data_IF_947750469427
#
_entry.id   IF_947750469427
#
_cell.length_a   1.000
_cell.length_b   1.000
_cell.length_c   1.000
_cell.angle_alpha   90.00
_cell.angle_beta   90.00
_cell.angle_gamma   90.00
#
_symmetry.space_group_name_H-M   'P 1'
#
loop_
_entity.id
_entity.type
_entity.pdbx_description
1 polymer ?
#
# COMPACT_ATOMS: atom_id res chain seq x y z
N UNK A 1 4.79 2.45 -10.94
CA UNK A 1 5.35 1.65 -9.82
C UNK A 1 4.79 2.05 -8.55
N UNK A 2 3.34 1.57 -8.06
CA UNK A 2 2.74 2.49 -7.05
C UNK A 2 3.39 2.27 -5.82
N UNK A 3 4.66 1.27 -5.43
CA UNK A 3 5.06 1.29 -4.21
C UNK A 3 6.48 1.88 -4.43
N UNK A 4 7.16 2.52 -5.26
CA UNK A 4 8.03 3.50 -5.33
C UNK A 4 8.85 4.32 -4.33
N UNK A 5 7.35 4.83 -3.97
CA UNK A 5 8.29 6.15 -3.09
C UNK A 5 7.43 5.57 -1.21
N UNK A 6 7.62 3.93 -0.94
CA UNK A 6 7.23 4.00 -0.26
C UNK A 6 9.20 3.21 0.09
N UNK A 7 9.52 4.09 0.83
CA UNK A 7 10.95 4.11 1.36
C UNK A 7 11.06 3.04 2.87
N UNK A 8 11.86 2.28 3.17
CA UNK A 8 11.98 2.11 4.43
C UNK A 8 10.99 0.74 5.62
N UNK A 9 9.78 1.01 4.77
CA UNK A 9 8.41 -0.31 5.25
C UNK A 9 8.51 -1.56 4.42
N UNK A 10 9.56 -2.48 4.15
CA UNK A 10 9.28 -3.71 3.57
C UNK A 10 8.03 -4.25 4.46
N UNK A 11 7.93 -4.51 5.65
CA UNK A 11 6.75 -5.22 6.03
C UNK A 11 5.64 -4.71 5.11
N UNK A 12 5.15 -3.48 5.46
CA UNK A 12 3.63 -2.98 4.20
C UNK A 12 3.77 -2.95 3.03
N UNK A 13 4.78 -3.09 2.21
CA UNK A 13 5.15 -3.51 1.21
C UNK A 13 4.85 -5.20 0.79
N UNK A 14 5.15 -6.00 1.37
CA UNK A 14 5.03 -7.70 1.12
C UNK A 14 3.63 -7.85 1.68
N UNK A 15 3.13 -6.73 2.46
CA UNK A 15 1.53 -6.88 2.47
C UNK A 15 0.37 -6.84 1.58
N UNK A 16 0.73 -5.54 1.45
CA UNK A 16 -0.19 -5.05 0.06
C UNK A 16 0.15 -5.02 -0.90
N UNK A 17 1.52 -5.92 -1.05
CA UNK A 17 1.60 -6.73 -2.65
C UNK A 17 0.77 -8.34 -2.91
N UNK A 18 0.98 -8.85 -1.51
CA UNK A 18 0.54 -10.04 -1.27
C UNK A 18 -1.22 -9.80 -1.23
N UNK A 19 -1.58 -9.09 -0.74
CA UNK A 19 -2.85 -8.79 -0.76
C UNK A 19 -3.74 -8.40 -2.92
N UNK A 20 -2.69 -7.74 -3.39
CA UNK A 20 -3.08 -7.66 -4.94
C UNK A 20 -2.56 -9.01 -5.31
N UNK A 21 -1.24 -9.19 -5.32
CA UNK A 21 -1.07 -10.74 -6.18
C UNK A 21 -2.23 -12.06 -5.80
N UNK A 22 -2.29 -11.95 -4.78
CA UNK A 22 -3.56 -13.05 -4.58
C UNK A 22 -5.00 -12.62 -4.82
N UNK A 23 -5.37 -11.57 -5.25
CA UNK A 23 -6.64 -10.87 -5.19
C UNK A 23 -7.59 -10.97 -4.24
N UNK A 24 -7.54 -11.15 -2.68
CA UNK A 24 -7.54 -11.01 -1.37
C UNK A 24 -7.43 -9.64 -0.83
N UNK A 25 -8.47 -8.86 -1.04
CA UNK A 25 -8.13 -7.89 -0.86
C UNK A 25 -9.24 -7.66 1.01
N UNK A 26 -8.57 -7.24 1.44
CA UNK A 26 -9.77 -6.91 2.67
C UNK A 26 -10.38 -5.70 2.66
N UNK A 27 -11.93 -5.89 2.96
CA UNK A 27 -12.93 -4.61 2.97
C UNK A 27 -12.08 -2.89 3.65
N UNK A 28 -11.13 -2.68 4.24
CA UNK A 28 -10.88 -2.21 5.09
C UNK A 28 -8.95 -1.99 5.49
N UNK A 29 -8.69 -1.22 5.58
CA UNK A 29 -6.86 -0.94 5.97
C UNK A 29 -7.19 0.40 6.68
N UNK A 30 -6.36 0.10 7.85
CA UNK A 30 -6.08 1.26 8.79
C UNK A 30 -4.39 1.31 8.16
N UNK A 31 -4.10 2.92 7.87
CA UNK A 31 -2.40 2.88 7.98
C UNK A 31 -2.05 3.68 9.42
N UNK A 32 -1.33 3.20 10.25
CA UNK A 32 -1.20 3.86 11.23
C UNK A 32 0.51 3.95 11.31
N UNK A 33 0.64 4.85 12.05
CA UNK A 33 2.28 5.64 12.20
C UNK A 33 1.96 7.12 12.99
N UNK A 34 3.17 7.72 13.55
CA UNK A 34 3.80 9.04 13.56
C UNK A 34 3.53 9.38 12.41
N UNK A 35 3.38 11.03 12.35
CA UNK A 35 3.55 12.46 11.26
C UNK A 35 4.60 11.82 10.50
N UNK A 36 4.94 12.26 8.99
CA UNK A 36 5.54 12.12 8.23
C UNK A 36 6.47 10.72 7.95
N UNK A 37 5.82 9.74 7.89
CA UNK A 37 6.16 8.06 8.01
C UNK A 37 5.39 7.93 6.94
N UNK A 38 4.66 8.36 5.67
CA UNK A 38 4.59 8.29 4.44
C UNK A 38 2.82 7.28 4.76
N UNK A 39 2.07 7.44 5.61
CA UNK A 39 0.80 6.89 5.77
C UNK A 39 -0.11 7.45 4.52
N UNK A 40 -0.14 8.35 4.46
CA UNK A 40 -0.86 8.78 3.11
C UNK A 40 -0.21 8.18 1.70
N UNK A 41 0.64 8.71 1.70
CA UNK A 41 1.72 8.04 0.55
C UNK A 41 1.37 6.76 0.16
N UNK A 42 1.51 5.70 1.42
CA UNK A 42 1.17 4.08 1.54
C UNK A 42 -0.20 4.09 0.95
N UNK A 43 -1.39 4.56 1.52
CA UNK A 43 -2.95 4.43 1.18
C UNK A 43 -2.97 4.68 -0.27
N UNK A 44 -2.65 6.05 -0.78
CA UNK A 44 -2.66 6.42 -1.93
C UNK A 44 -2.22 5.34 -3.20
N UNK A 45 -0.67 4.95 -2.99
CA UNK A 45 0.03 4.03 -3.35
C UNK A 45 -0.80 2.54 -3.87
N UNK A 46 -1.11 1.86 -2.52
CA UNK A 46 -2.51 1.13 -2.49
C UNK A 46 -3.52 1.10 -3.48
N UNK A 47 -4.26 2.36 -3.41
CA UNK A 47 -5.23 2.62 -4.20
C UNK A 47 -5.61 2.79 -5.69
N UNK A 48 -4.39 2.88 -6.04
CA UNK A 48 -3.89 3.41 -7.22
C UNK A 48 -3.59 2.20 -8.21
N UNK A 49 -2.71 0.82 -7.33
CA UNK A 49 -2.75 -0.03 -7.80
C UNK A 49 -4.23 -0.90 -7.74
N UNK A 50 -4.91 -0.66 -7.28
CA UNK A 50 -6.48 -1.51 -6.67
C UNK A 50 -6.91 -0.86 -7.84
N UNK A 51 -7.28 0.61 -8.55
CA UNK A 51 -8.41 1.16 -9.36
C UNK A 51 -7.61 1.48 -10.78
N UNK A 52 -6.35 1.72 -10.80
CA UNK A 52 -5.86 1.91 -12.28
C UNK A 52 -5.89 0.87 -13.08
N UNK A 53 -5.95 0.74 -14.27
CA UNK A 53 -5.99 -0.40 -15.02
C UNK A 53 -4.54 0.29 -15.63
N UNK A 54 -3.12 -0.36 -16.26
CA UNK A 54 -1.81 -0.60 -16.59
C UNK A 54 -2.46 0.31 -18.44
#
# INVERSE_FOLDING_TARGET
MPFRDLIGQPHARLLLQGALRSARISHAYLFVGPSGVGRLTAARAFAQALLCSA
#
